data_IF_308638942028
#
_entry.id   IF_308638942028
#
_cell.length_a   1.000
_cell.length_b   1.000
_cell.length_c   1.000
_cell.angle_alpha   90.00
_cell.angle_beta   90.00
_cell.angle_gamma   90.00
#
_symmetry.space_group_name_H-M   'P 1'
#
loop_
_entity.id
_entity.type
_entity.pdbx_description
1 polymer ?
#
# COMPACT_ATOMS: atom_id res chain seq x y z
N UNK A 1 19.34 -3.32 16.89
CA UNK A 1 18.49 -4.39 15.38
C UNK A 1 17.48 -2.89 14.76
N UNK A 2 17.45 -3.13 13.72
CA UNK A 2 16.94 -2.36 13.11
C UNK A 2 15.83 -3.46 11.78
N UNK A 3 14.52 -3.33 11.45
CA UNK A 3 13.49 -4.30 10.96
C UNK A 3 12.90 -2.77 10.20
N UNK A 4 12.53 -3.07 8.66
CA UNK A 4 11.73 -2.67 8.18
C UNK A 4 10.44 -3.62 7.55
N UNK A 5 9.36 -2.64 7.70
CA UNK A 5 8.47 -3.11 8.31
C UNK A 5 7.64 -2.71 7.00
N UNK A 6 7.08 -3.69 5.93
CA UNK A 6 6.22 -3.35 4.79
C UNK A 6 4.20 -3.48 5.29
N UNK A 7 3.73 -2.54 5.51
CA UNK A 7 2.14 -2.35 5.43
C UNK A 7 1.17 -2.62 4.52
N UNK A 8 0.59 -3.11 3.89
CA UNK A 8 -0.21 -3.25 2.98
C UNK A 8 -1.81 -3.17 3.36
N UNK A 9 -2.14 -1.86 3.52
CA UNK A 9 -3.80 -1.80 3.87
C UNK A 9 -4.47 -1.58 2.96
N UNK A 10 -5.55 -2.03 2.58
CA UNK A 10 -6.32 -1.87 1.72
C UNK A 10 -7.96 -2.10 2.21
N UNK A 11 -9.01 -1.02 1.97
CA UNK A 11 -10.37 -0.63 2.49
C UNK A 11 -11.12 -0.87 0.92
N UNK A 12 -12.34 -2.61 1.23
CA UNK A 12 -13.08 -2.57 -0.15
C UNK A 12 -14.40 -2.60 0.50
N UNK A 13 -15.47 -2.07 -0.23
CA UNK A 13 -16.69 -2.14 0.26
C UNK A 13 -16.93 -2.50 2.45
N UNK A 14 -16.20 -1.25 2.53
CA UNK A 14 -16.35 -1.32 4.38
C UNK A 14 -15.69 -2.46 4.99
N UNK A 15 -14.97 -3.67 4.12
CA UNK A 15 -14.16 -4.45 4.50
C UNK A 15 -12.72 -3.76 5.00
N UNK A 16 -11.84 -4.10 5.60
CA UNK A 16 -10.29 -3.44 6.14
C UNK A 16 -9.60 -4.90 5.98
N UNK A 17 -8.36 -4.90 5.20
CA UNK A 17 -7.46 -5.99 5.02
C UNK A 17 -6.03 -5.55 5.17
N UNK A 18 -5.48 -5.84 6.10
CA UNK A 18 -4.39 -5.63 6.42
C UNK A 18 -3.31 -6.97 6.50
N UNK A 19 -1.80 -6.87 5.63
CA UNK A 19 -0.93 -7.56 5.55
C UNK A 19 0.55 -6.61 6.05
N UNK A 20 1.56 -7.48 6.56
CA UNK A 20 2.27 -6.87 7.06
C UNK A 20 3.47 -8.36 6.97
N UNK A 21 4.62 -7.23 6.54
CA UNK A 21 5.97 -7.77 6.32
C UNK A 21 7.05 -7.43 6.65
N UNK A 22 7.53 -8.15 7.57
CA UNK A 22 8.55 -7.70 7.95
C UNK A 22 9.93 -8.51 7.33
N UNK A 23 11.04 -7.61 7.38
CA UNK A 23 12.40 -7.51 6.74
C UNK A 23 13.75 -7.10 7.27
N UNK A 24 14.60 -7.74 7.53
CA UNK A 24 15.96 -7.46 8.50
C UNK A 24 16.27 -6.32 7.58
N UNK A 25 16.42 -6.18 6.38
CA UNK A 25 17.48 -5.27 5.17
C UNK A 25 16.57 -4.26 4.60
N UNK A 26 16.29 -3.22 4.43
CA UNK A 26 15.98 -2.42 3.34
C UNK A 26 15.34 -2.93 1.50
N UNK A 27 16.61 -2.89 1.41
CA UNK A 27 16.58 -3.55 -0.13
C UNK A 27 15.46 -4.50 -0.43
N UNK A 28 15.50 -5.66 0.74
CA UNK A 28 14.63 -6.46 0.78
C UNK A 28 12.91 -5.68 0.97
N UNK A 29 12.93 -5.02 1.96
CA UNK A 29 11.86 -4.44 2.03
C UNK A 29 10.78 -3.73 0.91
N UNK A 30 11.88 -2.65 0.70
CA UNK A 30 11.70 -1.72 -0.77
C UNK A 30 11.39 -2.93 -2.23
N UNK A 31 11.95 -3.88 -2.15
CA UNK A 31 11.40 -4.85 -3.42
C UNK A 31 9.58 -5.47 -2.86
N UNK A 32 9.73 -5.90 -2.07
CA UNK A 32 8.49 -6.47 -1.72
C UNK A 32 7.36 -5.38 -1.34
N UNK A 33 7.65 -3.94 -1.45
CA UNK A 33 6.85 -2.86 -1.30
C UNK A 33 6.87 -2.47 -3.03
N UNK A 34 7.73 -2.56 -4.12
CA UNK A 34 7.17 -1.89 -5.12
C UNK A 34 6.89 -2.91 -5.94
N UNK A 35 7.24 -4.63 -5.53
CA UNK A 35 6.34 -5.87 -6.37
C UNK A 35 4.83 -5.69 -6.37
N UNK A 36 4.57 -5.13 -4.51
CA UNK A 36 2.94 -5.23 -4.08
C UNK A 36 2.20 -3.83 -5.18
N UNK A 37 2.85 -2.46 -5.09
CA UNK A 37 2.57 -1.49 -5.69
C UNK A 37 2.24 -1.75 -6.85
N UNK A 38 3.23 -2.53 -7.34
CA UNK A 38 3.02 -2.75 -9.10
C UNK A 38 1.98 -4.00 -9.68
N UNK A 39 1.61 -5.04 -8.96
CA UNK A 39 0.61 -6.05 -8.50
C UNK A 39 -0.82 -4.63 -8.26
N UNK A 40 -0.65 -4.04 -7.48
CA UNK A 40 -1.85 -3.38 -7.05
C UNK A 40 -1.87 -2.45 -7.85
N UNK A 41 -1.34 -2.14 -9.01
CA UNK A 41 -1.83 -1.08 -10.01
C UNK A 41 -2.45 -1.81 -11.16
N UNK A 42 -1.87 -3.15 -11.01
CA UNK A 42 -2.33 -3.93 -12.20
C UNK A 42 -3.49 -4.74 -12.28
N UNK A 43 -3.83 -5.19 -11.16
CA UNK A 43 -4.95 -6.18 -10.45
C UNK A 43 -6.21 -5.55 -9.87
N UNK A 44 -5.58 -4.60 -8.76
CA UNK A 44 -6.52 -4.02 -7.73
C UNK A 44 -7.97 -3.38 -8.47
N UNK A 45 -9.14 -3.42 -8.03
CA UNK A 45 -10.53 -2.67 -8.67
C UNK A 45 -10.16 -1.29 -8.52
N UNK A 46 -9.71 -0.80 -8.20
CA UNK A 46 -9.47 0.77 -8.15
C UNK A 46 -8.64 1.27 -9.10
N UNK A 47 -7.61 0.34 -9.95
CA UNK A 47 -7.35 0.48 -11.17
C UNK A 47 -7.75 -0.36 -12.06
N UNK A 48 -8.41 -1.22 -12.35
CA UNK A 48 -8.85 -2.22 -13.36
C UNK A 48 -10.64 -1.37 -13.76
N UNK A 49 -11.36 -0.60 -12.78
CA UNK A 49 -12.61 -0.21 -12.73
C UNK A 49 -12.19 1.00 -13.93
N UNK A 50 -13.37 0.85 -14.79
CA UNK A 50 -13.85 1.69 -15.91
C UNK A 50 -13.75 2.80 -15.48
N UNK A 51 -14.53 3.55 -14.59
CA UNK A 51 -14.91 4.56 -14.28
C UNK A 51 -14.36 5.35 -13.21
N UNK A 52 -12.31 5.77 -13.52
CA UNK A 52 -11.41 5.69 -12.60
C UNK A 52 -10.78 7.23 -12.58
N UNK A 53 -11.71 7.88 -13.12
CA UNK A 53 -11.32 9.52 -13.78
C UNK A 53 -11.59 10.50 -11.99
N UNK A 54 -11.70 9.99 -11.12
CA UNK A 54 -11.52 9.91 -9.67
C UNK A 54 -10.13 10.00 -8.74
N UNK A 55 -9.83 9.20 -9.39
CA UNK A 55 -8.89 7.95 -8.90
C UNK A 55 -7.43 9.05 -9.00
N UNK A 56 -7.20 9.18 -7.14
CA UNK A 56 -6.05 9.65 -6.60
C UNK A 56 -5.07 9.01 -6.46
N UNK A 57 -3.88 8.82 -6.90
CA UNK A 57 -2.69 8.38 -6.30
C UNK A 57 -1.51 9.46 -6.23
N UNK A 58 -1.18 8.98 -4.66
CA UNK A 58 0.27 9.17 -4.10
C UNK A 58 1.00 8.60 -3.79
N UNK A 59 2.28 8.85 -4.47
CA UNK A 59 3.31 7.84 -4.38
C UNK A 59 4.87 8.61 -3.47
N UNK A 60 5.34 8.12 -2.89
CA UNK A 60 7.06 8.81 -2.81
C UNK A 60 7.79 6.89 -2.33
N UNK A 61 8.81 7.26 -2.36
CA UNK A 61 9.70 6.56 -2.14
C UNK A 61 9.63 5.24 -1.22
N UNK A 62 8.75 5.50 -0.17
CA UNK A 62 8.49 4.87 1.01
C UNK A 62 7.06 4.88 0.87
N UNK A 63 5.93 5.29 0.40
CA UNK A 63 4.43 5.28 0.29
C UNK A 63 3.82 5.16 -0.92
N UNK A 64 3.09 4.46 -0.65
CA UNK A 64 1.30 4.71 -1.84
C UNK A 64 0.49 4.46 -1.48
N UNK A 65 -0.29 5.40 -2.12
CA UNK A 65 -1.77 5.63 -1.21
C UNK A 65 -2.18 5.96 -2.83
N UNK A 66 -3.64 5.19 -3.07
CA UNK A 66 -4.63 5.51 -3.81
C UNK A 66 -5.87 5.39 -3.00
N UNK A 67 -6.83 6.40 -3.49
CA UNK A 67 -8.05 6.69 -2.97
C UNK A 67 -8.67 7.11 -4.42
N UNK A 68 -10.46 7.29 -3.85
CA UNK A 68 -11.13 8.00 -4.56
C UNK A 68 -11.84 9.16 -4.58
N UNK A 69 -11.62 10.44 -5.25
CA UNK A 69 -11.59 11.97 -4.12
C UNK A 69 -13.17 12.25 -4.85
N UNK A 70 -14.18 12.56 -3.88
CA UNK A 70 -15.78 13.05 -4.58
C UNK A 70 -16.59 12.04 -4.54
N UNK A 71 -16.26 10.92 -3.72
CA UNK A 71 -16.98 9.60 -3.77
C UNK A 71 -17.57 9.48 -2.02
N UNK A 72 -18.95 8.96 -2.08
CA UNK A 72 -19.11 8.02 -0.51
C UNK A 72 -18.24 7.10 -0.23
N UNK A 73 -17.53 6.57 -1.40
CA UNK A 73 -17.23 5.02 -1.27
C UNK A 73 -15.27 5.45 -0.16
N UNK A 74 -15.80 5.03 0.44
CA UNK A 74 -14.70 4.83 1.42
C UNK A 74 -13.54 3.98 0.98
N UNK A 75 -13.03 3.15 -0.39
CA UNK A 75 -12.10 2.33 -0.56
C UNK A 75 -11.06 3.11 -1.16
N UNK A 76 -10.22 2.35 -0.17
CA UNK A 76 -8.33 3.18 -0.71
C UNK A 76 -7.36 1.80 -0.95
N UNK A 77 -6.05 2.18 -1.10
CA UNK A 77 -5.14 1.36 -0.69
C UNK A 77 -3.77 2.32 -0.17
N UNK A 78 -3.64 2.05 1.23
CA UNK A 78 -2.22 2.25 1.97
C UNK A 78 -0.96 1.24 1.98
N UNK A 79 0.02 1.53 1.13
CA UNK A 79 1.19 0.67 1.19
C UNK A 79 2.20 1.37 1.82
N UNK A 80 3.26 1.16 3.11
CA UNK A 80 4.49 1.69 3.22
C UNK A 80 5.34 0.87 3.67
N UNK A 81 6.42 1.43 3.58
CA UNK A 81 7.69 0.84 4.59
C UNK A 81 7.77 1.62 6.10
N UNK A 82 8.09 1.37 6.88
CA UNK A 82 8.57 1.34 8.40
C UNK A 82 9.70 0.90 8.51
N UNK A 83 10.82 1.95 9.38
CA UNK A 83 11.48 1.25 10.00
C UNK A 83 11.18 1.91 11.26
N UNK A 84 11.68 0.19 12.26
CA UNK A 84 11.37 0.08 13.61
C UNK A 84 12.63 -0.61 14.27
N UNK A 85 13.09 0.23 15.21
CA UNK A 85 14.12 -0.21 16.13
C UNK A 85 13.52 -1.81 17.34
N UNK A 86 13.94 -2.58 16.98
CA UNK A 86 13.90 -3.92 18.10
C UNK A 86 14.76 -3.90 19.10
N UNK A 87 14.08 -3.76 20.26
CA UNK A 87 14.87 -3.95 21.64
C UNK A 87 14.64 -5.07 22.44
N UNK A 88 15.90 -5.74 21.94
CA UNK A 88 15.84 -7.40 22.42
C UNK A 88 16.86 -7.18 23.79
#
# INVERSE_FOLDING_TARGET
>A
LKVFVVIDESVYQMENDVFVKVSFNYKSAKKYFDDTVKERKKNDHLFVDLENEDLVVEESENSFCAYRDGCYCTDHINISIEEQEVIG
#
